data_IF_780729733446
#
_entry.id   IF_780729733446
#
_cell.length_a   1.000
_cell.length_b   1.000
_cell.length_c   1.000
_cell.angle_alpha   90.00
_cell.angle_beta   90.00
_cell.angle_gamma   90.00
#
_symmetry.space_group_name_H-M   'P 1'
#
loop_
_entity.id
_entity.type
_entity.pdbx_description
1 polymer ?
#
# COMPACT_ATOMS: atom_id res chain seq x y z
N UNK A 1 10.96 -18.20 -19.79
CA UNK A 1 9.56 -18.73 -20.98
C UNK A 1 9.88 -18.56 -22.54
N UNK A 2 10.62 -17.84 -23.28
CA UNK A 2 11.30 -18.15 -24.84
C UNK A 2 11.89 -19.48 -25.03
N UNK A 3 11.33 -20.45 -24.16
CA UNK A 3 11.35 -22.01 -23.87
C UNK A 3 10.31 -22.15 -24.85
N UNK A 4 8.74 -21.85 -24.24
CA UNK A 4 7.77 -22.03 -25.20
C UNK A 4 7.62 -22.08 -26.63
N UNK A 5 8.15 -20.94 -27.40
CA UNK A 5 8.00 -21.03 -28.32
C UNK A 5 9.23 -21.21 -29.26
N UNK A 6 10.43 -21.91 -28.44
CA UNK A 6 11.49 -22.50 -28.88
C UNK A 6 10.75 -24.38 -28.81
N UNK A 7 10.05 -24.43 -27.69
CA UNK A 7 9.16 -25.89 -28.09
C UNK A 7 8.29 -26.24 -29.00
N UNK A 8 7.57 -24.73 -29.26
CA UNK A 8 6.84 -24.97 -30.41
C UNK A 8 7.29 -24.42 -32.17
N UNK A 9 8.35 -23.97 -31.91
CA UNK A 9 9.13 -23.50 -33.55
C UNK A 9 8.47 -24.00 -34.33
N UNK A 10 8.86 -25.66 -34.29
CA UNK A 10 8.23 -26.76 -35.64
C UNK A 10 6.69 -26.58 -36.01
N UNK A 11 6.06 -27.01 -34.77
CA UNK A 11 4.46 -26.89 -35.25
C UNK A 11 4.48 -25.23 -35.84
N UNK A 12 5.07 -24.13 -35.41
CA UNK A 12 4.18 -22.85 -35.38
C UNK A 12 5.12 -22.73 -37.47
N UNK A 13 5.73 -23.14 -37.92
CA UNK A 13 6.63 -22.82 -38.74
C UNK A 13 5.53 -23.65 -39.81
N UNK A 14 5.30 -25.05 -39.53
CA UNK A 14 4.72 -26.10 -40.31
C UNK A 14 3.49 -25.19 -40.76
N UNK A 15 2.61 -24.29 -39.67
CA UNK A 15 0.92 -24.01 -39.96
C UNK A 15 1.34 -22.47 -40.56
N UNK A 16 2.50 -22.06 -41.74
CA UNK A 16 2.82 -20.33 -42.27
C UNK A 16 2.43 -21.26 -43.76
N UNK A 17 1.76 -20.06 -44.58
CA UNK A 17 1.27 -20.47 -45.98
C UNK A 17 1.76 -20.81 -47.09
N UNK A 18 3.17 -21.18 -46.98
CA UNK A 18 3.84 -22.37 -47.87
C UNK A 18 3.83 -21.54 -49.34
N UNK A 19 2.94 -21.27 -50.06
CA UNK A 19 2.42 -20.46 -51.32
C UNK A 19 3.47 -18.97 -51.42
N UNK A 20 4.24 -19.08 -52.99
CA UNK A 20 4.84 -18.15 -52.01
C UNK A 20 4.41 -16.02 -52.90
N UNK A 21 2.89 -16.22 -53.57
CA UNK A 21 2.41 -15.12 -53.38
C UNK A 21 1.39 -14.42 -52.20
N UNK A 22 1.43 -15.41 -50.90
CA UNK A 22 1.42 -14.70 -49.40
C UNK A 22 2.31 -14.41 -48.69
N UNK A 23 3.77 -14.10 -49.13
CA UNK A 23 4.87 -13.67 -48.35
C UNK A 23 3.94 -13.03 -47.11
N UNK A 24 3.61 -11.45 -47.58
CA UNK A 24 3.01 -10.68 -46.36
C UNK A 24 2.10 -11.34 -45.17
N UNK A 25 1.17 -12.05 -45.43
CA UNK A 25 0.69 -13.08 -44.63
C UNK A 25 1.50 -13.66 -43.76
N UNK A 26 2.70 -14.41 -44.30
CA UNK A 26 3.22 -15.15 -43.57
C UNK A 26 4.18 -14.12 -42.77
N UNK A 27 4.69 -13.02 -42.89
CA UNK A 27 5.54 -11.98 -41.79
C UNK A 27 4.34 -12.04 -40.68
N UNK A 28 3.02 -10.96 -41.37
CA UNK A 28 2.27 -10.58 -40.58
C UNK A 28 1.73 -12.20 -39.50
N UNK A 29 1.50 -13.56 -40.07
CA UNK A 29 1.15 -13.82 -38.70
C UNK A 29 2.45 -14.57 -37.50
N UNK A 30 3.48 -14.23 -38.40
CA UNK A 30 4.71 -14.58 -37.91
C UNK A 30 5.03 -13.94 -36.78
N UNK A 31 4.57 -12.30 -36.72
CA UNK A 31 4.65 -10.79 -36.24
C UNK A 31 3.70 -10.85 -35.21
N UNK A 32 2.41 -11.50 -35.53
CA UNK A 32 1.33 -11.64 -34.31
C UNK A 32 1.38 -12.15 -33.58
N UNK A 33 1.97 -13.85 -33.88
CA UNK A 33 2.51 -14.90 -32.90
C UNK A 33 3.36 -14.49 -31.81
N UNK A 34 4.65 -13.83 -32.29
CA UNK A 34 5.41 -12.63 -31.45
C UNK A 34 4.81 -11.84 -30.76
N UNK A 35 4.14 -11.63 -31.23
CA UNK A 35 3.48 -10.15 -30.20
C UNK A 35 2.62 -10.40 -29.37
N UNK A 36 1.82 -11.47 -29.43
CA UNK A 36 1.03 -12.31 -28.80
C UNK A 36 1.70 -12.95 -27.36
N UNK A 37 2.87 -13.62 -27.47
CA UNK A 37 3.45 -14.31 -26.69
C UNK A 37 4.44 -13.34 -25.63
N UNK A 38 4.72 -11.85 -25.97
CA UNK A 38 5.47 -10.60 -25.43
C UNK A 38 4.10 -10.78 -24.84
N UNK A 39 2.90 -10.34 -25.25
CA UNK A 39 1.87 -9.62 -24.26
C UNK A 39 1.12 -10.65 -23.41
N UNK A 40 0.91 -11.97 -23.21
CA UNK A 40 0.87 -12.85 -22.76
C UNK A 40 1.86 -13.07 -21.66
N UNK A 41 3.88 -13.03 -21.95
CA UNK A 41 4.01 -12.73 -20.88
C UNK A 41 4.60 -11.58 -19.81
N UNK A 42 3.89 -10.36 -20.47
CA UNK A 42 3.13 -9.33 -19.58
C UNK A 42 2.08 -9.62 -18.15
N UNK A 43 0.77 -10.38 -18.91
CA UNK A 43 0.43 -11.00 -17.76
C UNK A 43 0.83 -11.47 -16.83
N UNK A 44 1.26 -12.20 -16.97
CA UNK A 44 2.28 -12.61 -15.77
C UNK A 44 2.94 -11.69 -15.02
N UNK A 45 3.60 -11.11 -15.20
CA UNK A 45 4.24 -10.03 -14.61
C UNK A 45 3.26 -8.85 -13.56
N UNK A 46 2.10 -8.84 -14.67
CA UNK A 46 1.19 -8.15 -13.78
C UNK A 46 0.21 -8.83 -12.87
N UNK A 47 0.27 -9.86 -12.78
CA UNK A 47 -0.38 -10.84 -11.56
C UNK A 47 0.40 -10.97 -10.58
N UNK A 48 1.92 -11.20 -10.82
CA UNK A 48 2.92 -10.91 -9.16
C UNK A 48 2.55 -9.33 -8.91
N UNK A 49 2.52 -8.58 -9.66
CA UNK A 49 2.21 -7.16 -8.76
C UNK A 49 0.45 -7.13 -8.36
N UNK A 50 -0.11 -7.52 -8.45
CA UNK A 50 -1.84 -8.11 -8.03
C UNK A 50 -1.18 -8.45 -6.79
N UNK A 51 -0.83 -9.83 -6.83
CA UNK A 51 -0.74 -10.63 -5.86
C UNK A 51 -0.12 -9.87 -4.76
N UNK A 52 0.77 -9.17 -4.64
CA UNK A 52 2.04 -8.18 -3.84
C UNK A 52 1.00 -7.49 -3.57
N UNK A 53 0.10 -6.35 -4.09
CA UNK A 53 -0.97 -5.80 -3.55
C UNK A 53 -1.87 -5.93 -2.77
N UNK A 54 -2.13 -6.75 -3.31
CA UNK A 54 -3.51 -7.64 -2.29
C UNK A 54 -2.62 -8.06 -0.87
N UNK A 55 -1.52 -8.45 -1.09
CA UNK A 55 -0.87 -9.23 0.17
C UNK A 55 -0.72 -7.75 1.46
N UNK A 56 -0.30 -7.07 0.64
CA UNK A 56 -0.19 -5.31 1.35
C UNK A 56 -1.37 -4.87 2.07
N UNK A 57 -2.32 -5.04 1.11
CA UNK A 57 -3.53 -4.43 1.59
C UNK A 57 -4.15 -5.12 2.95
N UNK A 58 -4.28 -7.16 3.17
CA UNK A 58 -4.07 -7.68 4.48
C UNK A 58 -3.36 -6.99 5.45
N UNK A 59 -1.89 -6.59 5.09
CA UNK A 59 -1.45 -6.74 5.89
C UNK A 59 -1.36 -5.26 6.73
N UNK A 60 -1.83 -4.57 5.82
CA UNK A 60 -2.38 -2.87 6.46
C UNK A 60 -3.60 -2.88 7.20
N UNK A 61 -4.54 -4.10 6.70
CA UNK A 61 -5.66 -4.31 7.69
C UNK A 61 -5.42 -5.07 8.69
N UNK A 62 -4.47 -5.67 8.87
CA UNK A 62 -4.04 -6.64 9.97
C UNK A 62 -3.39 -5.61 11.07
N UNK A 63 -3.75 -6.21 12.56
CA UNK A 63 -2.84 -5.67 13.48
C UNK A 63 -1.45 -6.16 13.67
N UNK A 64 -0.36 -6.22 12.62
CA UNK A 64 0.64 -6.96 12.47
C UNK A 64 1.49 -5.45 11.80
N UNK A 65 1.27 -4.56 12.03
CA UNK A 65 2.27 -2.92 11.58
C UNK A 65 3.46 -2.61 12.12
N UNK A 66 4.32 -3.39 12.94
CA UNK A 66 5.03 -2.91 14.22
C UNK A 66 6.63 -3.24 13.59
N UNK A 67 6.32 -3.82 11.89
CA UNK A 67 7.93 -4.10 11.65
C UNK A 67 8.39 -3.80 10.62
N UNK A 68 7.41 -3.68 9.68
CA UNK A 68 7.61 -3.54 8.29
C UNK A 68 7.85 -1.80 8.05
N UNK A 69 8.45 -1.90 6.93
CA UNK A 69 8.24 -0.36 6.26
C UNK A 69 7.30 -0.44 5.01
N UNK A 70 5.92 -0.28 5.52
CA UNK A 70 5.16 -0.39 4.83
C UNK A 70 4.68 0.39 3.36
N UNK A 71 5.26 1.68 3.80
CA UNK A 71 5.62 2.42 3.01
C UNK A 71 6.23 1.98 2.09
N UNK A 72 7.70 1.84 2.14
CA UNK A 72 8.55 1.52 0.98
C UNK A 72 7.77 0.67 0.11
N UNK A 73 6.94 -0.33 0.99
CA UNK A 73 6.79 -1.38 -0.41
C UNK A 73 5.69 -1.08 -1.22
N UNK A 74 4.91 -0.15 -0.86
CA UNK A 74 4.13 0.45 -1.21
C UNK A 74 4.50 1.69 -2.46
N UNK A 75 5.43 2.28 -2.35
CA UNK A 75 6.39 2.76 -3.42
C UNK A 75 6.96 2.11 -4.51
N UNK A 76 7.57 1.01 -3.80
CA UNK A 76 8.17 -0.14 -4.76
C UNK A 76 6.78 -0.94 -5.94
N UNK A 77 5.88 -0.93 -5.19
CA UNK A 77 4.86 -1.79 -6.41
C UNK A 77 4.29 -0.29 -6.65
N UNK A 78 4.05 0.98 -6.12
CA UNK A 78 3.57 1.78 -7.35
C UNK A 78 4.53 1.78 -8.60
N UNK A 79 5.99 2.10 -8.23
CA UNK A 79 7.01 2.36 -9.39
C UNK A 79 7.07 1.18 -9.69
N UNK A 80 6.94 -0.27 -9.81
CA UNK A 80 6.51 -1.53 -10.52
C UNK A 80 5.72 -1.86 -11.44
N UNK A 81 4.65 -0.92 -11.13
CA UNK A 81 3.30 -0.97 -11.56
C UNK A 81 3.18 0.40 -12.75
N UNK A 82 3.89 1.38 -12.45
CA UNK A 82 4.35 2.45 -13.42
C UNK A 82 5.01 1.63 -14.81
N UNK A 83 6.02 1.08 -14.24
CA UNK A 83 7.01 0.31 -15.03
C UNK A 83 6.21 -0.35 -16.19
N UNK A 84 5.45 -1.36 -15.72
CA UNK A 84 4.83 -2.26 -16.12
C UNK A 84 3.60 -1.35 -17.46
N UNK A 85 2.86 -0.37 -16.92
CA UNK A 85 1.92 0.27 -17.38
C UNK A 85 2.15 0.96 -18.77
N UNK A 86 3.76 1.52 -18.38
CA UNK A 86 4.61 2.39 -19.67
C UNK A 86 4.73 1.18 -20.58
N UNK A 87 5.02 -0.34 -20.26
CA UNK A 87 5.49 -1.08 -20.99
C UNK A 87 4.22 -1.94 -22.06
N UNK A 88 3.26 -1.44 -20.99
CA UNK A 88 2.03 -2.17 -21.47
C UNK A 88 1.37 -1.44 -22.88
N UNK A 89 1.11 0.39 -22.63
CA UNK A 89 1.13 1.27 -23.74
C UNK A 89 2.18 1.22 -24.89
N UNK A 90 3.18 1.09 -24.50
CA UNK A 90 4.18 1.13 -25.64
C UNK A 90 4.11 -0.42 -26.67
N UNK A 91 3.55 -1.41 -25.96
CA UNK A 91 3.56 -2.54 -27.05
C UNK A 91 2.36 -2.17 -27.27
N UNK A 92 0.85 -1.71 -26.77
CA UNK A 92 -0.52 -1.19 -27.90
C UNK A 92 -0.26 -0.61 -28.41
N UNK A 93 0.65 0.94 -28.57
CA UNK A 93 0.79 1.57 -29.61
C UNK A 93 1.14 0.98 -30.62
N UNK A 94 2.55 -0.45 -30.28
CA UNK A 94 3.50 -0.62 -31.26
C UNK A 94 2.44 -1.74 -32.04
N UNK A 95 1.70 -2.22 -31.36
CA UNK A 95 0.66 -3.18 -31.83
C UNK A 95 -0.25 -2.49 -32.74
N UNK A 96 -0.76 -1.48 -32.65
CA UNK A 96 -1.70 -0.54 -32.96
C UNK A 96 -1.55 -0.28 -34.27
N UNK A 97 0.10 0.48 -34.41
CA UNK A 97 0.56 0.97 -35.53
C UNK A 97 1.16 -0.07 -36.36
N UNK A 98 1.15 -1.32 -36.23
CA UNK A 98 1.44 -2.61 -36.85
C UNK A 98 -0.08 -2.94 -37.74
N UNK A 99 -0.94 -3.13 -37.13
CA UNK A 99 -2.21 -3.48 -37.09
C UNK A 99 -2.69 -2.21 -38.77
N UNK A 100 -2.33 -0.78 -38.93
CA UNK A 100 -2.14 0.32 -39.26
C UNK A 100 -0.88 0.31 -40.72
N UNK A 101 -0.16 -0.52 -40.54
CA UNK A 101 1.07 -0.35 -40.89
C UNK A 101 1.22 -0.55 -42.55
N UNK A 102 2.27 -0.76 -43.37
CA UNK A 102 2.80 -0.41 -44.63
C UNK A 102 2.47 -1.85 -45.55
N UNK A 103 1.36 -1.51 -46.29
CA UNK A 103 0.62 -2.75 -46.73
C UNK A 103 1.34 -3.44 -47.73
N UNK A 104 3.14 -2.98 -48.48
CA UNK A 104 3.80 -3.42 -49.03
C UNK A 104 4.49 -4.80 -48.35
N UNK A 105 4.07 -4.21 -46.94
CA UNK A 105 5.03 -5.41 -45.46
C UNK A 105 4.30 -6.45 -44.77
N UNK A 106 2.78 -5.77 -44.33
CA UNK A 106 1.75 -6.47 -43.80
C UNK A 106 1.05 -6.76 -44.20
N UNK A 107 0.32 -7.92 -44.59
CA UNK A 107 -1.03 -7.97 -45.08
C UNK A 107 -2.14 -7.09 -44.97
N UNK A 108 -3.65 -6.73 -46.20
CA UNK A 108 -4.16 -6.00 -45.96
C UNK A 108 -5.37 -7.00 -45.81
N UNK A 109 -5.30 -8.15 -44.94
CA UNK A 109 -6.54 -9.24 -45.31
C UNK A 109 -7.00 -8.96 -44.01
N UNK A 110 -8.26 -8.48 -43.96
CA UNK A 110 -9.01 -7.86 -42.48
C UNK A 110 -9.10 -9.20 -41.49
N UNK A 111 -9.19 -10.59 -42.14
CA UNK A 111 -9.21 -12.07 -41.07
C UNK A 111 -8.09 -11.84 -40.37
N UNK A 112 -7.15 -11.39 -41.00
CA UNK A 112 -5.62 -11.62 -40.31
C UNK A 112 -5.18 -10.80 -39.66
N UNK A 113 -5.84 -8.98 -40.34
CA UNK A 113 -5.82 -8.23 -39.08
C UNK A 113 -6.54 -8.08 -38.00
N UNK A 114 -7.84 -8.37 -37.97
CA UNK A 114 -8.75 -9.43 -36.62
C UNK A 114 -7.67 -9.89 -35.62
N UNK A 115 -6.99 -10.39 -35.50
CA UNK A 115 -5.75 -11.30 -34.91
C UNK A 115 -5.40 -9.58 -34.14
N UNK A 116 -4.90 -8.93 -34.82
CA UNK A 116 -4.37 -7.80 -33.33
C UNK A 116 -5.30 -7.66 -32.99
N UNK A 117 -6.59 -7.18 -32.91
CA UNK A 117 -7.58 -6.23 -32.79
C UNK A 117 -8.05 -7.32 -30.79
N UNK A 118 -7.68 -8.60 -31.34
CA UNK A 118 -7.95 -9.76 -30.09
C UNK A 118 -6.49 -9.41 -28.82
N UNK A 119 -5.28 -8.89 -29.41
CA UNK A 119 -3.83 -8.86 -28.72
C UNK A 119 -4.31 -7.45 -27.71
N UNK A 120 -5.16 -6.08 -28.88
CA UNK A 120 -5.07 -5.03 -28.49
C UNK A 120 -6.01 -4.75 -27.07
N UNK A 121 -7.29 -5.74 -27.40
CA UNK A 121 -8.34 -5.98 -26.49
C UNK A 121 -7.69 -7.00 -25.07
N UNK A 122 -6.89 -7.76 -24.98
CA UNK A 122 -6.07 -8.11 -24.18
C UNK A 122 -5.24 -7.20 -23.49
N UNK A 123 -4.60 -5.98 -24.30
CA UNK A 123 -3.55 -5.29 -23.30
C UNK A 123 -4.64 -4.07 -22.99
N UNK A 124 -5.90 -3.54 -23.33
CA UNK A 124 -6.34 -2.77 -22.53
C UNK A 124 -7.04 -3.17 -21.20
N UNK A 125 -7.40 -4.26 -21.34
CA UNK A 125 -8.32 -5.40 -20.01
C UNK A 125 -6.59 -5.23 -18.86
N UNK A 126 -5.54 -5.46 -19.33
CA UNK A 126 -4.11 -5.45 -18.52
C UNK A 126 -4.00 -4.46 -17.99
N UNK A 127 -4.56 -3.18 -18.98
CA UNK A 127 -4.12 -1.69 -18.36
C UNK A 127 -4.76 -1.67 -17.53
N UNK A 128 -6.87 -1.87 -17.67
CA UNK A 128 -7.85 -1.74 -16.88
C UNK A 128 -7.42 -2.28 -15.25
N UNK A 129 -6.46 -3.54 -15.03
CA UNK A 129 -6.37 -4.10 -14.62
C UNK A 129 -4.91 -3.55 -13.57
N UNK A 130 -4.23 -3.16 -14.13
CA UNK A 130 -2.83 -2.32 -13.63
C UNK A 130 -4.12 -1.25 -12.86
N UNK A 131 -4.26 0.10 -13.29
CA UNK A 131 -5.18 0.80 -12.80
C UNK A 131 -6.17 0.50 -11.62
N UNK A 132 -6.87 -0.41 -11.35
CA UNK A 132 -7.41 -0.87 -10.47
C UNK A 132 -6.54 -1.30 -9.26
N UNK A 133 -5.19 -1.87 -9.73
CA UNK A 133 -4.48 -2.26 -8.19
C UNK A 133 -3.53 -0.77 -8.49
N UNK A 134 -3.42 0.32 -8.72
CA UNK A 134 -3.09 1.62 -8.59
C UNK A 134 -3.84 2.44 -7.88
N UNK A 135 -5.59 1.73 -7.60
CA UNK A 135 -6.45 2.48 -6.55
C UNK A 135 -6.20 2.07 -5.34
N UNK A 136 -5.94 0.33 -5.51
CA UNK A 136 -5.87 -0.29 -4.07
C UNK A 136 -4.40 0.44 -3.58
N UNK A 137 -3.41 0.61 -4.03
CA UNK A 137 -2.14 1.32 -3.97
C UNK A 137 -2.35 2.44 -2.48
N UNK A 138 -3.28 3.29 -3.66
CA UNK A 138 -3.45 4.67 -3.24
C UNK A 138 -4.51 4.79 -2.24
N UNK A 139 -5.55 3.75 -1.77
CA UNK A 139 -6.19 3.56 -0.90
C UNK A 139 -4.85 3.15 0.62
N UNK A 140 -3.92 2.16 0.31
CA UNK A 140 -3.53 1.90 1.14
C UNK A 140 -2.29 2.67 1.67
N UNK A 141 -2.25 3.69 0.93
CA UNK A 141 -1.59 4.98 1.06
C UNK A 141 -2.36 5.80 2.21
N UNK A 142 -3.49 6.33 2.14
CA UNK A 142 -4.69 6.63 2.97
C UNK A 142 -4.71 6.01 3.95
N UNK A 143 -4.91 4.97 4.51
CA UNK A 143 -5.25 3.84 5.36
C UNK A 143 -3.72 4.29 6.22
N UNK A 144 -2.31 4.23 6.05
CA UNK A 144 -1.04 4.39 6.45
C UNK A 144 -0.85 5.67 7.59
N UNK A 145 -1.79 7.15 6.23
CA UNK A 145 -1.75 8.15 6.60
C UNK A 145 -2.73 8.38 7.91
N UNK A 146 -3.94 7.46 7.96
CA UNK A 146 -5.16 8.06 8.65
C UNK A 146 -4.49 7.32 10.06
N UNK A 147 -3.66 5.90 9.92
CA UNK A 147 -3.17 5.12 11.35
C UNK A 147 -2.01 6.08 11.96
N UNK A 148 -0.91 6.26 10.84
CA UNK A 148 -0.44 7.56 11.53
C UNK A 148 -0.78 8.60 12.37
N UNK A 149 -1.58 9.39 11.90
CA UNK A 149 -2.22 10.49 12.10
C UNK A 149 -3.30 10.04 13.64
N UNK A 150 -3.55 8.98 14.04
CA UNK A 150 -4.47 8.60 14.61
C UNK A 150 -3.58 8.00 16.00
N UNK A 151 -2.09 7.15 15.70
CA UNK A 151 -0.95 7.30 16.49
C UNK A 151 -0.84 9.20 17.16
N UNK A 152 -0.38 9.90 16.09
CA UNK A 152 -0.19 10.95 16.69
C UNK A 152 -0.88 11.59 17.26
N UNK A 153 -2.23 11.58 17.27
CA UNK A 153 -3.49 12.00 17.99
C UNK A 153 -3.60 11.69 18.92
N UNK A 154 -3.42 10.01 19.26
CA UNK A 154 -3.37 9.75 20.45
C UNK A 154 -2.53 9.91 21.47
N UNK A 155 -1.25 10.10 21.02
CA UNK A 155 0.24 10.73 21.97
C UNK A 155 0.14 12.49 22.07
N UNK A 156 -0.77 13.09 21.16
CA UNK A 156 -0.85 14.33 21.81
C UNK A 156 -1.99 14.36 22.78
N UNK A 157 -2.96 13.59 22.83
CA UNK A 157 -4.38 13.36 23.74
C UNK A 157 -3.58 12.82 24.88
N UNK A 158 -2.70 12.01 25.37
CA UNK A 158 -1.84 11.53 26.29
C UNK A 158 -0.58 12.24 27.00
N UNK A 159 -0.21 13.15 26.11
CA UNK A 159 0.97 14.32 26.63
C UNK A 159 -0.07 15.91 27.36
N UNK A 160 -1.03 15.74 26.71
CA UNK A 160 -2.00 17.17 27.47
C UNK A 160 -2.63 16.64 28.36
N UNK A 161 -3.06 15.74 28.84
CA UNK A 161 -3.07 14.42 30.08
C UNK A 161 -2.52 14.73 30.80
N UNK A 162 -1.17 14.26 30.59
CA UNK A 162 0.06 14.36 31.24
C UNK A 162 0.45 15.38 31.89
N UNK A 163 0.31 16.81 31.05
CA UNK A 163 0.78 18.04 31.36
C UNK A 163 -0.67 18.59 32.25
N UNK A 164 -1.63 18.55 31.90
CA UNK A 164 -2.55 19.12 32.85
C UNK A 164 -2.49 18.20 33.93
N UNK A 165 -2.27 17.22 34.36
CA UNK A 165 -2.35 16.30 35.80
C UNK A 165 -1.11 16.87 36.61
N UNK A 166 0.36 17.15 35.52
CA UNK A 166 1.30 17.77 36.57
C UNK A 166 0.80 19.17 36.67
N UNK A 167 0.30 20.07 35.99
CA UNK A 167 0.30 21.19 36.06
C UNK A 167 -0.39 22.25 37.16
N UNK A 168 -1.40 21.21 37.81
CA UNK A 168 -2.54 22.27 38.45
C UNK A 168 -1.93 21.72 39.64
N UNK A 169 -1.70 20.74 40.34
CA UNK A 169 -1.11 20.74 41.48
C UNK A 169 0.07 21.45 41.96
N UNK A 170 1.12 21.50 40.16
CA UNK A 170 2.11 22.95 40.68
C UNK A 170 1.79 23.90 40.80
N UNK A 171 1.11 24.41 40.18
CA UNK A 171 0.17 25.88 40.82
C UNK A 171 -0.09 26.29 41.60
N UNK A 172 -0.67 25.46 42.55
CA UNK A 172 -1.13 25.11 43.56
C UNK A 172 -0.20 24.91 45.05
N UNK A 173 1.15 24.33 44.23
CA UNK A 173 2.26 24.65 44.90
C UNK A 173 2.68 25.26 45.32
N UNK A 174 2.63 26.68 43.85
CA UNK A 174 3.23 27.72 44.03
C UNK A 174 2.64 28.92 44.50
N UNK A 175 1.31 28.46 44.89
CA UNK A 175 0.41 29.94 45.21
C UNK A 175 0.84 29.67 46.60
N UNK A 176 0.58 28.20 47.25
CA UNK A 176 0.73 28.34 48.56
C UNK A 176 2.23 28.19 49.45
N UNK A 177 3.24 28.26 48.24
CA UNK A 177 4.93 28.70 48.48
C UNK A 177 5.27 30.20 48.92
N UNK A 178 4.33 31.15 48.86
CA UNK A 178 4.66 32.24 48.68
C UNK A 178 4.49 32.60 50.38
N UNK A 179 5.16 32.94 50.82
CA UNK A 179 5.78 33.67 52.39
C UNK A 179 5.06 34.30 53.12
N UNK A 180 4.10 35.30 51.96
CA UNK A 180 3.33 36.10 52.35
C UNK A 180 1.83 35.84 52.92
N UNK A 181 1.55 34.27 52.48
CA UNK A 181 0.24 34.10 52.72
C UNK A 181 0.29 33.58 54.59
N UNK A 182 -0.31 34.13 55.45
CA UNK A 182 -0.93 33.63 56.73
C UNK A 182 -1.65 32.58 57.04
N UNK A 183 -0.96 31.40 56.49
CA UNK A 183 -1.81 30.30 56.17
C UNK A 183 -1.56 29.41 57.12
N UNK A 184 -2.28 28.79 58.40
CA UNK A 184 -1.10 27.59 58.61
C UNK A 184 -0.64 26.58 57.99
N UNK A 185 0.58 26.16 58.25
CA UNK A 185 1.24 25.05 57.68
C UNK A 185 -0.16 23.80 57.88
N UNK A 186 -1.15 23.62 58.94
CA UNK A 186 -1.62 22.55 59.49
C UNK A 186 -2.78 21.85 57.88
N UNK A 187 -3.30 23.37 57.77
CA UNK A 187 -3.85 23.55 56.12
C UNK A 187 -3.79 23.64 55.60
N UNK A 188 -2.17 24.16 54.95
CA UNK A 188 -1.73 24.02 53.67
C UNK A 188 -1.61 22.53 53.30
N UNK A 189 -0.86 21.85 54.16
CA UNK A 189 -0.72 20.30 53.37
C UNK A 189 -1.86 19.66 53.42
N UNK A 190 -2.77 19.12 54.30
CA UNK A 190 -3.60 18.78 53.46
C UNK A 190 -4.50 18.94 52.17
N UNK A 191 -4.88 20.35 51.94
CA UNK A 191 -5.20 20.90 50.76
C UNK A 191 -4.55 20.44 49.44
N UNK A 192 -3.61 20.48 49.89
CA UNK A 192 -2.15 20.16 48.63
C UNK A 192 -2.07 18.18 48.24
N UNK A 193 -2.66 17.76 49.67
CA UNK A 193 -2.31 16.12 49.08
C UNK A 193 -3.88 15.86 48.57
N UNK A 194 -4.57 16.52 48.93
CA UNK A 194 -6.09 16.28 48.36
C UNK A 194 -6.61 17.18 47.09
N UNK A 195 -5.90 17.93 46.51
CA UNK A 195 -5.62 18.77 45.05
C UNK A 195 -4.74 17.64 44.00
N UNK A 196 -3.45 17.25 44.69
CA UNK A 196 -2.98 16.33 43.99
C UNK A 196 -3.81 15.39 43.83
N UNK A 197 -4.20 14.69 45.03
CA UNK A 197 -5.23 12.89 44.75
C UNK A 197 -5.81 13.70 43.39
N UNK A 198 -6.97 14.54 43.89
CA UNK A 198 -8.26 14.78 42.97
C UNK A 198 -7.78 15.21 41.96
N UNK A 199 -6.65 15.59 40.95
CA UNK A 199 -6.11 15.81 39.75
C UNK A 199 -5.41 14.97 39.52
N UNK A 200 -4.72 13.29 40.10
CA UNK A 200 -4.57 12.76 39.94
C UNK A 200 -5.71 11.62 39.30
N UNK A 201 -6.98 11.27 40.46
CA UNK A 201 -8.28 10.73 40.22
C UNK A 201 -8.87 11.01 39.12
N UNK A 202 -8.97 12.99 38.82
CA UNK A 202 -9.95 13.02 37.49
C UNK A 202 -8.75 12.67 36.15
N UNK A 203 -7.82 12.74 35.93
CA UNK A 203 -6.98 12.46 34.90
C UNK A 203 -6.80 10.92 34.54
N UNK A 204 -7.36 10.24 35.83
CA UNK A 204 -6.92 8.78 35.34
C UNK A 204 -8.30 8.47 34.90
N UNK A 205 -9.50 8.82 35.85
CA UNK A 205 -10.98 8.52 35.19
C UNK A 205 -11.26 8.75 33.18
N UNK A 206 -10.62 10.16 33.17
CA UNK A 206 -10.73 10.67 32.26
C UNK A 206 -9.85 9.63 30.67
N UNK A 207 -8.82 9.16 31.42
CA UNK A 207 -8.06 8.85 30.54
C UNK A 207 -8.44 6.97 30.07
N UNK A 208 -9.18 6.58 31.25
CA UNK A 208 -10.08 5.38 30.95
C UNK A 208 -10.99 5.09 30.27
N UNK A 209 -11.87 6.81 30.61
CA UNK A 209 -13.00 6.44 29.06
C UNK A 209 -12.61 7.07 28.04
N UNK A 210 -11.66 7.77 27.48
CA UNK A 210 -11.13 8.23 26.37
C UNK A 210 -10.09 6.93 26.00
N UNK A 211 -9.90 5.66 26.27
CA UNK A 211 -8.91 4.50 25.94
C UNK A 211 -7.29 4.86 25.57
N UNK A 212 -7.04 6.04 25.99
CA UNK A 212 -5.51 7.15 25.66
C UNK A 212 -4.78 5.95 25.91
N UNK A 213 -4.87 4.72 25.73
CA UNK A 213 -3.17 3.98 26.31
C UNK A 213 -2.24 3.95 25.54
N UNK A 214 -1.28 4.47 24.42
CA UNK A 214 -0.61 4.37 23.42
C UNK A 214 0.34 3.00 23.96
N UNK A 215 0.73 2.85 25.15
CA UNK A 215 1.60 2.00 25.90
C UNK A 215 0.58 0.61 26.63
N UNK A 216 -0.65 0.56 25.71
CA UNK A 216 -1.19 -0.85 26.07
C UNK A 216 -0.84 -2.06 25.39
N UNK A 217 0.47 -1.66 24.58
CA UNK A 217 1.92 -2.37 24.03
C UNK A 217 2.06 -3.35 25.01
N UNK A 218 2.32 -4.64 24.71
CA UNK A 218 2.62 -6.13 25.01
C UNK A 218 3.46 -5.88 26.05
N UNK A 219 4.90 -4.74 26.37
CA UNK A 219 5.67 -4.61 27.35
C UNK A 219 4.88 -4.24 28.93
N UNK A 220 3.48 -4.03 29.29
CA UNK A 220 3.04 -3.88 30.14
C UNK A 220 2.62 -5.50 30.97
N UNK A 221 1.81 -6.57 29.65
CA UNK A 221 1.59 -7.97 30.37
C UNK A 221 2.86 -8.79 30.56
N UNK A 222 3.88 -8.08 30.18
CA UNK A 222 4.87 -9.04 30.43
C UNK A 222 6.16 -8.59 32.05
N UNK A 223 5.54 -7.60 32.25
CA UNK A 223 6.07 -6.72 33.62
C UNK A 223 5.05 -7.37 34.52
N UNK A 224 3.69 -7.47 34.13
CA UNK A 224 2.49 -7.84 35.37
C UNK A 224 3.18 -9.79 35.57
N UNK A 225 3.49 -10.47 34.10
CA UNK A 225 3.64 -11.22 34.77
C UNK A 225 5.26 -11.89 35.28
N UNK A 226 6.35 -11.00 35.17
CA UNK A 226 7.57 -10.72 35.89
C UNK A 226 6.87 -10.77 37.10
N UNK A 227 6.49 -9.18 38.03
CA UNK A 227 5.51 -9.11 39.46
C UNK A 227 5.30 -10.07 39.83
N UNK A 228 4.29 -11.18 39.24
CA UNK A 228 3.56 -12.10 39.67
C UNK A 228 4.38 -13.54 39.81
N UNK A 229 5.24 -13.07 38.97
CA UNK A 229 6.47 -14.68 39.18
C UNK A 229 7.34 -14.69 40.73
N UNK A 230 7.23 -14.01 41.63
CA UNK A 230 8.08 -13.61 42.74
C UNK A 230 7.02 -13.93 43.93
#
# INVERSE_FOLDING_TARGET
KITKLYNYSNSLMRKLPKEPEQWADRQTILLFRLMDEVSETNFSSLRTIVEQAEQLEIDLAGSRQSDRDVGYELSNMKRSLLTFLNAVWATHDTVRNVKFGDPDMLTDDDDILEKFEVILGRLDRQIQMAENVMEIISTGVTIIQAETTNKLTKLIVWLTVAATAVLVPNTIATIFGIPDLQISWTWIIPILILSTLFSVIVTYRWTNQFRVNPFRSKKFKNLRKKFRAK
#
